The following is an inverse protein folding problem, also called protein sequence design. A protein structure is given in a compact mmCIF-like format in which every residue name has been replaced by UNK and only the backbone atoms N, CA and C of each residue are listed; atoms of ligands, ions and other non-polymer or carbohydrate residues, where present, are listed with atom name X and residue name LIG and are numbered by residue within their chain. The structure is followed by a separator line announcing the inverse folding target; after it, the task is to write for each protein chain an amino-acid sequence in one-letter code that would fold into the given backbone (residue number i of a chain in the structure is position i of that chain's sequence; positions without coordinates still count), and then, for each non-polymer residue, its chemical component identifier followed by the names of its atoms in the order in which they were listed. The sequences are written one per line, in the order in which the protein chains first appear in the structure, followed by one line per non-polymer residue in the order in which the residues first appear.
data_IF_750083939411
#
_entry.id   IF_750083939411
#
_cell.length_a   1.000
_cell.length_b   1.000
_cell.length_c   1.000
_cell.angle_alpha   90.00
_cell.angle_beta   90.00
_cell.angle_gamma   90.00
#
_symmetry.space_group_name_H-M   'P 1'
#
loop_
_entity.id
_entity.type
_entity.pdbx_description
1 polymer ?
#
# COMPACT_ATOMS: atom_id res chain seq x y z
N UNK A 1 6.73 -12.71 16.41
CA UNK A 1 6.35 -10.99 16.22
C UNK A 1 5.48 -10.38 15.22
N UNK A 2 3.95 -10.17 15.74
CA UNK A 2 3.08 -9.67 14.42
C UNK A 2 3.78 -8.36 13.82
N UNK A 3 3.62 -8.96 12.11
CA UNK A 3 3.93 -7.59 11.04
C UNK A 3 3.02 -6.83 11.42
N UNK A 4 3.09 -5.12 11.25
CA UNK A 4 2.58 -4.16 11.21
C UNK A 4 1.35 -4.30 10.47
N UNK A 5 0.41 -3.55 9.71
CA UNK A 5 -0.07 -3.30 8.87
C UNK A 5 0.61 -2.80 7.64
N UNK A 6 1.53 -1.52 8.28
CA UNK A 6 2.52 -0.52 7.51
C UNK A 6 3.10 -2.03 6.41
N UNK A 7 4.22 -2.88 7.58
CA UNK A 7 4.87 -3.16 6.97
C UNK A 7 4.55 -4.25 5.91
N UNK A 8 3.26 -4.90 6.27
CA UNK A 8 2.55 -5.83 5.43
C UNK A 8 2.29 -5.31 3.68
N UNK A 9 1.78 -3.89 4.09
CA UNK A 9 1.75 -3.27 2.64
C UNK A 9 2.72 -2.69 2.22
N UNK A 10 4.01 -2.42 2.50
CA UNK A 10 5.40 -2.31 2.15
C UNK A 10 5.78 -3.44 1.92
N UNK A 11 5.39 -4.23 2.51
CA UNK A 11 6.06 -6.13 1.62
C UNK A 11 5.79 -6.21 0.72
N UNK A 12 4.09 -6.01 0.28
CA UNK A 12 3.24 -6.29 -0.43
C UNK A 12 3.57 -5.46 -2.10
N UNK A 13 4.13 -4.01 -1.84
CA UNK A 13 4.46 -2.80 -2.88
C UNK A 13 5.62 -3.54 -3.10
N UNK A 14 6.99 -4.18 -2.48
CA UNK A 14 8.44 -4.16 -3.02
C UNK A 14 8.29 -5.40 -3.65
N UNK A 15 7.11 -5.99 -4.57
CA UNK A 15 7.30 -7.23 -5.23
C UNK A 15 6.42 -6.79 -6.50
N UNK A 16 5.42 -5.94 -6.53
CA UNK A 16 4.81 -5.71 -7.36
C UNK A 16 3.62 -4.24 -7.09
N UNK A 17 2.92 -3.38 -8.28
CA UNK A 17 2.06 -2.59 -7.80
C UNK A 17 0.75 -2.70 -7.51
N UNK A 18 0.29 -2.63 -6.75
CA UNK A 18 -1.43 -2.94 -6.65
C UNK A 18 -2.67 -1.91 -6.15
N UNK A 19 -3.63 -2.46 -7.01
CA UNK A 19 -4.75 -1.51 -6.32
C UNK A 19 -5.01 -1.29 -5.06
N UNK A 20 -5.91 -0.71 -4.24
CA UNK A 20 -6.20 -0.37 -2.93
C UNK A 20 -6.87 -1.78 -2.75
N UNK A 21 -7.68 -2.02 -3.31
CA UNK A 21 -8.59 -3.54 -3.29
C UNK A 21 -7.48 -4.62 -2.80
N UNK A 22 -6.71 -5.15 -4.56
CA UNK A 22 -5.93 -6.20 -3.67
C UNK A 22 -4.54 -5.92 -2.92
N UNK A 23 -4.63 -5.05 -2.04
CA UNK A 23 -3.96 -4.65 -0.97
C UNK A 23 -4.84 -4.88 0.11
N UNK A 24 -6.00 -4.60 0.24
CA UNK A 24 -6.59 -5.22 1.17
C UNK A 24 -6.68 -6.43 1.46
N UNK A 25 -6.96 -7.01 0.06
CA UNK A 25 -7.68 -8.82 0.13
C UNK A 25 -6.22 -9.44 0.66
N UNK A 26 -4.93 -8.95 0.39
CA UNK A 26 -3.69 -9.33 0.55
C UNK A 26 -2.94 -9.27 1.90
N UNK A 27 -3.27 -8.10 2.27
CA UNK A 27 -3.27 -7.81 4.14
C UNK A 27 -4.10 -7.88 5.00
N UNK A 28 -5.27 -8.65 4.41
CA UNK A 28 -6.13 -8.89 5.19
C UNK A 28 -7.11 -8.20 5.98
N UNK A 29 -7.48 -6.73 5.39
CA UNK A 29 -8.39 -5.89 5.69
C UNK A 29 -10.06 -5.76 4.65
N UNK A 30 -10.53 -5.80 5.63
CA UNK A 30 -11.86 -5.35 5.06
C UNK A 30 -12.45 -3.97 4.79
N UNK A 31 -12.07 -2.67 5.54
CA UNK A 31 -12.16 -1.65 5.94
C UNK A 31 -11.01 -0.54 6.08
N UNK A 32 -11.58 0.09 4.82
CA UNK A 32 -10.39 1.76 4.98
C UNK A 32 -9.28 1.58 4.68
N UNK A 33 -8.64 0.78 3.53
CA UNK A 33 -6.93 0.76 3.13
C UNK A 33 -6.51 2.17 3.04
N UNK A 34 -7.48 2.94 2.63
CA UNK A 34 -6.85 4.75 1.85
C UNK A 34 -6.49 5.26 2.76
N UNK A 35 -6.84 5.35 4.10
CA UNK A 35 -6.33 6.18 5.01
C UNK A 35 -5.13 6.13 5.59
N UNK A 36 -5.05 4.32 5.32
CA UNK A 36 -3.12 4.29 6.16
C UNK A 36 -2.64 4.25 4.55
N UNK A 37 -3.18 3.91 3.15
CA UNK A 37 -2.08 4.15 1.95
C UNK A 37 -2.26 5.85 2.02
N UNK A 38 -3.12 7.06 1.95
CA UNK A 38 -2.50 8.55 2.18
C UNK A 38 -1.67 8.71 3.52
N UNK A 39 -2.03 8.04 4.56
CA UNK A 39 -0.74 8.40 5.50
C UNK A 39 0.32 8.27 5.11
N UNK A 40 0.84 7.06 4.09
CA UNK A 40 2.06 6.05 3.86
C UNK A 40 2.77 7.29 2.93
N UNK A 41 1.58 7.71 1.45
CA UNK A 41 1.83 8.58 0.67
C UNK A 41 2.77 9.97 0.85
N UNK A 42 1.86 10.50 2.06
CA UNK A 42 2.40 11.51 3.14
C UNK A 42 3.90 11.38 3.57
N UNK A 43 4.11 10.33 3.90
CA UNK A 43 5.49 10.32 4.69
C UNK A 43 6.55 9.77 3.42
N UNK A 44 5.87 9.82 2.12
CA UNK A 44 6.76 9.75 0.82
C UNK A 44 7.29 8.09 1.00
N UNK A 45 6.64 7.11 1.56
CA UNK A 45 7.06 5.50 1.09
C UNK A 45 6.57 5.16 -0.09
N UNK A 46 4.92 5.35 -0.52
CA UNK A 46 4.15 5.07 -1.67
C UNK A 46 3.76 5.97 -2.22
N UNK A 47 3.48 5.64 -3.62
CA UNK A 47 2.58 6.71 -4.41
C UNK A 47 1.87 6.25 -5.27
N UNK A 48 0.46 6.87 -5.54
CA UNK A 48 -0.76 6.52 -6.29
C UNK A 48 -0.18 6.80 -8.01
N UNK A 49 -0.02 5.74 -8.53
CA UNK A 49 0.02 6.14 -9.88
C UNK A 49 -1.42 6.15 -11.00
N UNK A 50 -2.05 7.63 -11.38
CA UNK A 50 -2.98 7.66 -11.53
C UNK A 50 -3.42 7.28 -12.81
N UNK A 51 -2.40 6.62 -13.89
CA UNK A 51 -2.55 6.54 -15.20
C UNK A 51 -2.86 4.65 -14.76
N UNK A 52 -2.34 3.88 -13.49
CA UNK A 52 -2.01 2.47 -13.56
C UNK A 52 -3.38 2.34 -12.97
N UNK A 53 -3.68 3.08 -11.58
CA UNK A 53 -4.50 3.24 -10.67
C UNK A 53 -4.01 2.19 -9.48
N UNK A 54 -3.07 2.09 -9.45
CA UNK A 54 -2.10 1.12 -8.04
C UNK A 54 -1.06 1.72 -7.88
N UNK A 55 -0.83 1.56 -6.51
CA UNK A 55 0.08 2.17 -5.28
C UNK A 55 1.70 1.54 -5.86
N UNK A 56 2.63 1.93 -5.50
CA UNK A 56 3.71 1.58 -5.69
C UNK A 56 4.62 1.99 -4.40
N UNK A 57 5.78 1.48 -4.04
CA UNK A 57 6.52 2.08 -3.27
C UNK A 57 7.48 3.35 -4.80
N UNK A 58 7.46 4.25 -3.62
CA UNK A 58 8.35 5.46 -3.88
C UNK A 58 9.81 5.43 -3.63
N UNK A 59 10.21 4.84 -5.29
CA UNK A 59 11.85 4.92 -5.19
C UNK A 59 12.48 6.31 -4.60
N UNK A 60 13.63 5.98 -3.40
CA UNK A 60 14.30 7.19 -2.67
C UNK A 60 15.40 7.47 -4.16
#
# INVERSE_FOLDING_TARGET
MMKSLRDRILEALKKESLTARELSERVGIKKYPYFTLSWLEEEGLIEYGLVTEKWHLKRR
#
